data_IF_378264435111
#
_entry.id   IF_378264435111
#
_cell.length_a   1.000
_cell.length_b   1.000
_cell.length_c   1.000
_cell.angle_alpha   90.00
_cell.angle_beta   90.00
_cell.angle_gamma   90.00
#
_symmetry.space_group_name_H-M   'P 1'
#
loop_
_entity.id
_entity.type
_entity.pdbx_description
1 polymer ?
#
# COMPACT_ATOMS: atom_id res chain seq x y z
N UNK A 1 -5.73 -5.68 -20.76
CA UNK A 1 -4.96 -4.50 -20.35
C UNK A 1 -4.98 -4.28 -18.84
N UNK A 2 -3.68 -4.32 -18.12
CA UNK A 2 -3.51 -4.42 -16.87
C UNK A 2 -2.83 -3.52 -16.30
N UNK A 3 -3.57 -1.99 -15.99
CA UNK A 3 -2.75 -0.78 -15.47
C UNK A 3 -2.09 -1.32 -14.36
N UNK A 4 -1.52 -1.87 -13.94
CA UNK A 4 -0.93 -2.23 -12.27
C UNK A 4 0.06 -1.44 -12.59
N UNK A 5 0.28 -0.83 -11.30
CA UNK A 5 1.84 0.45 -11.03
C UNK A 5 2.27 -0.08 -9.60
N UNK A 6 3.59 -0.26 -9.77
CA UNK A 6 4.30 -0.45 -8.50
C UNK A 6 4.34 0.25 -7.56
N UNK A 7 3.40 0.52 -6.17
CA UNK A 7 3.58 2.15 -6.07
C UNK A 7 3.93 1.64 -4.14
N UNK A 8 4.74 2.60 -3.79
CA UNK A 8 5.09 2.45 -2.35
C UNK A 8 4.31 3.11 -1.54
N UNK A 9 3.65 2.26 -0.47
CA UNK A 9 2.65 2.66 0.93
C UNK A 9 3.67 3.22 2.23
N UNK A 10 3.55 4.31 2.33
CA UNK A 10 3.59 5.15 3.66
C UNK A 10 2.54 5.56 4.73
N UNK A 11 2.69 5.77 5.94
CA UNK A 11 1.59 6.22 6.53
C UNK A 11 2.08 7.56 7.30
N UNK A 12 1.52 8.56 7.36
CA UNK A 12 1.57 9.98 7.73
C UNK A 12 2.11 9.70 9.84
N UNK A 13 2.02 8.52 10.40
CA UNK A 13 1.98 8.79 11.60
C UNK A 13 1.85 7.17 12.38
N UNK A 14 2.33 7.12 13.43
CA UNK A 14 2.54 5.61 13.72
C UNK A 14 0.66 5.42 14.16
N UNK A 15 -0.65 6.50 14.40
CA UNK A 15 -1.99 6.60 14.70
C UNK A 15 -2.46 5.86 13.58
N UNK A 16 -2.29 6.43 12.18
CA UNK A 16 -2.47 6.23 10.90
C UNK A 16 -2.15 4.09 10.37
N UNK A 17 -0.82 3.79 10.99
CA UNK A 17 -0.45 3.08 10.31
C UNK A 17 -1.24 1.55 11.43
N UNK A 18 -1.28 2.33 13.14
CA UNK A 18 -2.19 1.19 13.78
C UNK A 18 -3.82 0.91 13.25
N UNK A 19 -4.31 2.32 12.69
CA UNK A 19 -5.52 2.33 12.38
C UNK A 19 -6.06 1.48 11.03
N UNK A 20 -5.22 1.54 9.56
CA UNK A 20 -5.25 1.55 8.06
C UNK A 20 -4.65 0.38 8.02
N UNK A 21 -2.87 0.06 8.35
CA UNK A 21 -2.68 -1.46 8.37
C UNK A 21 -3.39 -2.67 7.90
N UNK A 22 -4.27 -3.68 8.82
CA UNK A 22 -4.56 -4.18 8.59
C UNK A 22 -5.79 -4.37 7.20
N UNK A 23 -6.20 -3.12 6.81
CA UNK A 23 -7.03 -2.72 6.03
C UNK A 23 -6.17 -2.51 4.51
N UNK A 24 -4.81 -2.15 4.96
CA UNK A 24 -4.20 -2.19 4.26
C UNK A 24 -3.44 -3.42 3.23
N UNK A 25 -3.46 -4.23 4.46
CA UNK A 25 -3.07 -5.75 3.88
C UNK A 25 -4.32 -6.52 3.20
N UNK A 26 -5.53 -6.16 3.92
CA UNK A 26 -6.42 -6.91 3.58
C UNK A 26 -7.06 -6.68 1.76
N UNK A 27 -6.84 -4.99 1.55
CA UNK A 27 -6.98 -4.41 -0.06
C UNK A 27 -6.07 -4.90 -0.54
N UNK A 28 -4.65 -5.49 -0.62
CA UNK A 28 -3.51 -5.74 -1.44
C UNK A 28 -3.84 -7.50 -1.57
N UNK A 29 -3.79 -7.79 -0.31
CA UNK A 29 -4.58 -9.65 -0.57
C UNK A 29 -5.64 -9.70 -1.50
N UNK A 30 -6.31 -9.11 -1.36
CA UNK A 30 -7.34 -9.52 -2.46
C UNK A 30 -7.11 -8.80 -3.69
N UNK A 31 -6.19 -7.54 -4.14
CA UNK A 31 -6.13 -7.56 -5.41
C UNK A 31 -4.66 -8.46 -5.60
N UNK A 32 -3.96 -8.74 -4.72
CA UNK A 32 -2.41 -9.66 -5.96
C UNK A 32 -2.44 -11.01 -4.84
N UNK A 33 -3.26 -11.26 -4.14
CA UNK A 33 -2.96 -12.88 -2.99
C UNK A 33 -1.92 -12.68 -2.41
N UNK A 34 -1.04 -11.24 -2.35
CA UNK A 34 0.20 -10.96 -1.43
C UNK A 34 -0.52 -10.64 0.09
N UNK A 35 0.00 -11.55 1.38
CA UNK A 35 -0.34 -10.98 2.73
C UNK A 35 0.41 -10.56 3.34
N UNK A 36 1.88 -11.14 3.19
CA UNK A 36 2.97 -10.45 3.60
C UNK A 36 3.67 -9.92 2.47
N UNK A 37 4.60 -8.83 2.77
CA UNK A 37 5.89 -8.45 2.18
C UNK A 37 6.76 -7.40 3.16
N UNK A 38 8.22 -7.43 2.62
CA UNK A 38 9.30 -7.01 3.18
C UNK A 38 8.95 -5.64 3.60
N UNK A 39 8.63 -5.08 4.84
CA UNK A 39 9.00 -3.97 5.55
C UNK A 39 9.67 -3.32 5.53
N UNK A 40 9.92 -2.02 5.84
CA UNK A 40 10.76 -1.24 6.78
C UNK A 40 10.47 -1.87 8.44
N UNK A 41 12.32 -1.38 9.02
CA UNK A 41 11.99 -1.23 10.49
C UNK A 41 11.95 -0.29 11.37
N UNK A 42 11.48 0.97 10.22
CA UNK A 42 10.61 2.18 10.67
C UNK A 42 9.55 2.36 10.81
N UNK A 43 9.53 3.22 12.61
CA UNK A 43 8.08 3.63 12.68
C UNK A 43 7.77 4.75 12.25
N UNK A 44 6.26 5.77 11.55
CA UNK A 44 5.38 4.24 10.87
C UNK A 44 6.71 3.36 9.51
N UNK A 45 6.76 2.11 9.86
CA UNK A 45 7.20 1.13 8.82
C UNK A 45 6.48 2.00 7.41
N UNK A 46 7.58 1.66 6.40
CA UNK A 46 6.73 1.95 4.83
C UNK A 46 7.08 0.40 4.15
N UNK A 47 6.31 0.13 3.17
CA UNK A 47 6.16 -1.27 2.23
C UNK A 47 6.11 -1.03 1.02
N UNK A 48 6.85 -1.82 0.10
CA UNK A 48 6.32 -1.81 -1.25
C UNK A 48 5.80 -3.31 -1.54
N UNK A 49 4.38 -3.64 -1.78
CA UNK A 49 4.03 -4.43 -2.06
C UNK A 49 4.85 -5.51 -3.50
N UNK A 50 5.04 -6.50 -3.55
CA UNK A 50 6.15 -7.78 -4.32
C UNK A 50 5.17 -7.65 -5.60
N UNK A 51 3.71 -7.43 -5.93
CA UNK A 51 3.13 -7.17 -7.29
C UNK A 51 2.66 -5.69 -7.10
N UNK A 52 2.48 -5.40 -8.62
CA UNK A 52 1.75 -4.16 -8.86
C UNK A 52 0.55 -4.13 -8.84
N UNK A 53 -0.36 -3.22 -7.71
CA UNK A 53 -1.20 -2.98 -7.66
C UNK A 53 -2.51 -2.61 -8.75
N UNK A 54 -3.39 -3.20 -9.28
CA UNK A 54 -4.74 -2.47 -9.92
C UNK A 54 -4.92 -0.93 -9.21
N UNK A 55 -5.29 -0.06 -10.15
CA UNK A 55 -5.77 1.53 -9.81
C UNK A 55 -7.07 1.27 -9.05
N UNK A 56 -8.12 0.74 -9.40
CA UNK A 56 -9.10 0.54 -7.92
C UNK A 56 -8.69 0.23 -6.48
N UNK A 57 -7.09 -1.16 -6.59
CA UNK A 57 -6.79 -0.69 -5.42
C UNK A 57 -5.93 0.13 -4.56
N UNK A 58 -5.14 1.00 -5.68
CA UNK A 58 -4.30 2.15 -5.38
C UNK A 58 -5.18 3.01 -4.47
N UNK A 59 -6.48 3.19 -5.64
CA UNK A 59 -7.53 4.37 -5.33
C UNK A 59 -7.99 4.00 -3.86
N UNK A 60 -8.85 2.85 -3.39
CA UNK A 60 -8.97 2.19 -1.81
C UNK A 60 -8.02 2.76 -0.89
N UNK A 61 -6.77 2.33 -1.47
CA UNK A 61 -5.68 3.09 -0.66
C UNK A 61 -5.22 4.30 -0.06
N UNK A 62 -5.26 5.18 -1.24
CA UNK A 62 -5.46 6.34 -1.07
C UNK A 62 -6.45 7.12 -0.20
N UNK A 63 -7.82 6.23 -0.68
CA UNK A 63 -8.95 6.64 0.36
C UNK A 63 -9.05 6.74 2.24
N UNK A 64 -7.45 6.15 2.35
CA UNK A 64 -7.76 5.65 4.19
C UNK A 64 -6.65 7.16 4.76
N UNK A 65 -7.76 7.17 5.45
CA UNK A 65 -6.61 8.58 6.15
C UNK A 65 -5.48 8.41 6.63
N UNK A 66 -4.52 9.17 6.80
CA UNK A 66 -3.33 8.94 7.02
C UNK A 66 -2.23 7.88 6.46
N UNK A 67 -3.23 7.46 5.39
CA UNK A 67 -1.87 6.06 4.26
C UNK A 67 -1.33 7.16 3.02
N UNK A 68 -0.61 7.81 2.26
CA UNK A 68 0.27 8.12 1.54
C UNK A 68 1.16 6.71 0.57
N UNK A 69 0.77 7.29 -0.63
CA UNK A 69 0.80 6.07 -1.53
C UNK A 69 1.88 7.06 -3.12
N UNK A 70 3.11 6.42 -3.13
CA UNK A 70 4.22 7.22 -3.90
C UNK A 70 4.60 6.05 -4.73
N UNK A 71 5.44 6.70 -6.29
CA UNK A 71 5.77 5.74 -7.23
C UNK A 71 4.87 4.93 -8.23
N UNK A 72 3.41 6.13 -8.36
CA UNK A 72 2.61 5.76 -9.55
C UNK A 72 3.50 6.35 -11.05
N UNK A 73 4.32 6.87 -10.93
CA UNK A 73 5.51 7.36 -11.70
C UNK A 73 5.85 6.37 -12.67
N UNK A 74 4.95 6.01 -14.02
CA UNK A 74 5.71 5.13 -15.15
C UNK A 74 7.10 5.70 -15.85
N UNK A 75 8.39 5.16 -15.41
CA UNK A 75 9.27 5.56 -16.75
C UNK A 75 9.33 4.64 -17.68
#
# INVERSE_FOLDING_TARGET
MADRKAVRIAYQGIEAWEISRDKVRELIADDTGADIWPETKSLPPFGMPPSPLSQECIQKLRALEGVTISGDEDD
#
